data_IF_795790168115
#
_entry.id   IF_795790168115
#
_cell.length_a   1.000
_cell.length_b   1.000
_cell.length_c   1.000
_cell.angle_alpha   90.00
_cell.angle_beta   90.00
_cell.angle_gamma   90.00
#
_symmetry.space_group_name_H-M   'P 1'
#
loop_
_entity.id
_entity.type
_entity.pdbx_description
1 polymer ?
#
# COMPACT_ATOMS: atom_id res chain seq x y z
N UNK A 1 7.91 -4.77 -3.32
CA UNK A 1 6.70 -3.42 -2.35
C UNK A 1 5.44 -3.82 -2.01
N UNK A 2 4.86 -3.29 -1.03
CA UNK A 2 3.28 -3.82 -0.64
C UNK A 2 2.96 -2.50 -0.39
N UNK A 3 1.97 -2.39 -1.17
CA UNK A 3 1.50 -0.85 -0.64
C UNK A 3 -0.32 -0.83 -0.38
N UNK A 4 -0.57 -0.49 1.09
CA UNK A 4 -1.95 -0.23 1.56
C UNK A 4 -1.68 1.32 1.03
N UNK A 5 -2.66 2.03 -0.11
CA UNK A 5 -3.17 3.67 -0.37
C UNK A 5 -4.39 3.56 -1.29
N UNK A 6 -4.49 4.93 -1.12
CA UNK A 6 -5.59 5.11 -2.14
C UNK A 6 -5.04 5.61 -4.02
N UNK A 7 -6.36 6.49 -4.39
CA UNK A 7 -5.64 6.88 -5.70
C UNK A 7 -4.45 8.11 -5.90
N UNK A 8 -3.80 8.90 -5.40
CA UNK A 8 -2.91 9.24 -4.85
C UNK A 8 -1.32 8.33 -5.39
N UNK A 9 -1.74 7.21 -5.11
CA UNK A 9 -0.72 6.12 -5.39
C UNK A 9 -0.49 5.33 -6.56
N UNK A 10 -1.70 4.81 -6.94
CA UNK A 10 -2.78 4.08 -7.47
C UNK A 10 -3.97 4.60 -8.42
N UNK A 11 -3.68 5.57 -9.11
CA UNK A 11 -4.80 6.30 -9.90
C UNK A 11 -5.28 5.59 -11.47
N UNK A 12 -6.07 4.88 -11.35
CA UNK A 12 -6.71 3.72 -12.70
C UNK A 12 -8.29 4.18 -12.25
N UNK A 13 -8.66 5.42 -12.97
CA UNK A 13 -10.23 5.37 -12.63
C UNK A 13 -10.99 4.41 -13.30
N UNK A 14 -11.79 3.63 -12.47
CA UNK A 14 -12.87 2.70 -13.40
C UNK A 14 -13.80 3.25 -14.39
N UNK A 15 -14.15 4.63 -14.65
CA UNK A 15 -14.98 5.55 -15.48
C UNK A 15 -14.27 5.31 -17.18
N UNK A 16 -12.62 5.33 -17.18
CA UNK A 16 -12.17 5.80 -18.11
C UNK A 16 -10.95 4.99 -17.93
N UNK A 17 -10.96 3.74 -18.84
CA UNK A 17 -9.91 2.72 -18.48
C UNK A 17 -8.41 3.31 -19.51
N UNK A 18 -7.63 3.60 -18.22
CA UNK A 18 -6.19 4.48 -18.36
C UNK A 18 -5.91 3.38 -19.32
N UNK A 19 -4.87 3.69 -20.56
CA UNK A 19 -4.41 2.55 -21.44
C UNK A 19 -2.85 2.28 -21.00
N UNK A 20 -2.28 2.71 -19.83
CA UNK A 20 -1.09 1.81 -19.33
C UNK A 20 -1.46 2.49 -17.78
N UNK A 21 -0.58 1.62 -16.90
CA UNK A 21 -0.41 1.93 -15.81
C UNK A 21 0.94 3.20 -15.54
N UNK A 22 0.53 4.13 -16.21
CA UNK A 22 1.90 5.54 -16.21
C UNK A 22 1.28 6.29 -14.77
N UNK A 23 -0.05 6.32 -14.52
CA UNK A 23 -0.64 6.96 -13.48
C UNK A 23 -0.70 6.31 -12.21
N UNK A 24 0.36 5.64 -12.26
CA UNK A 24 0.50 4.41 -10.55
C UNK A 24 1.98 4.62 -10.28
N UNK A 25 2.26 5.09 -9.57
CA UNK A 25 3.42 5.10 -9.10
C UNK A 25 4.42 4.11 -9.02
N UNK A 26 4.02 2.81 -8.49
CA UNK A 26 4.68 1.37 -8.97
C UNK A 26 5.17 1.29 -10.53
N UNK A 27 4.56 1.67 -11.28
CA UNK A 27 5.34 1.80 -12.79
C UNK A 27 6.52 2.49 -12.71
N UNK A 28 6.59 3.37 -12.12
CA UNK A 28 7.54 4.56 -12.27
C UNK A 28 9.04 4.51 -11.26
N UNK A 29 8.32 4.20 -10.43
CA UNK A 29 9.47 3.09 -9.47
C UNK A 29 10.02 1.76 -10.19
N UNK A 30 9.37 0.71 -10.88
CA UNK A 30 9.90 -0.41 -11.81
C UNK A 30 10.91 0.48 -12.74
N UNK A 31 10.55 1.05 -13.69
CA UNK A 31 11.52 1.56 -15.00
C UNK A 31 12.29 2.35 -13.97
N UNK A 32 12.29 3.27 -13.24
CA UNK A 32 13.58 3.70 -12.74
C UNK A 32 14.43 2.92 -11.76
N UNK A 33 13.66 1.62 -11.61
CA UNK A 33 15.11 0.79 -10.65
C UNK A 33 15.58 -0.07 -11.83
N UNK A 34 14.53 -0.57 -13.04
CA UNK A 34 14.85 -1.22 -14.18
C UNK A 34 16.81 -1.05 -14.76
N UNK A 35 15.97 0.53 -14.70
CA UNK A 35 17.12 1.73 -15.30
C UNK A 35 18.68 1.51 -14.54
N UNK A 36 18.14 1.82 -13.56
CA UNK A 36 19.69 1.44 -12.79
C UNK A 36 20.16 0.23 -12.15
N UNK A 37 19.85 -1.05 -12.81
CA UNK A 37 19.45 -2.45 -12.65
C UNK A 37 20.36 -3.17 -11.80
N UNK A 38 18.35 -2.67 -10.86
CA UNK A 38 17.83 -3.03 -10.04
C UNK A 38 16.61 -4.08 -10.33
N UNK A 39 16.36 -4.77 -9.09
CA UNK A 39 15.14 -5.79 -9.29
C UNK A 39 13.96 -4.81 -8.42
N UNK A 40 12.77 -4.86 -9.43
CA UNK A 40 11.74 -4.13 -8.26
C UNK A 40 10.22 -4.76 -8.68
N UNK A 41 9.45 -5.34 -7.24
CA UNK A 41 8.09 -6.24 -7.82
C UNK A 41 7.32 -5.23 -7.02
N UNK A 42 6.20 -5.10 -7.56
CA UNK A 42 4.64 -4.27 -6.27
C UNK A 42 3.05 -5.15 -6.46
N UNK A 43 2.85 -5.06 -5.52
CA UNK A 43 1.58 -5.20 -5.36
C UNK A 43 0.74 -4.17 -4.04
N UNK A 44 0.02 -4.59 -3.94
CA UNK A 44 -0.97 -3.78 -2.48
C UNK A 44 -2.43 -3.59 -2.83
N UNK A 45 -3.28 -2.84 -2.26
CA UNK A 45 -4.41 -2.72 -1.84
C UNK A 45 -4.97 -1.32 -1.93
N UNK A 46 -6.40 -0.55 -2.43
CA UNK A 46 -7.18 0.07 -2.35
C UNK A 46 -7.72 0.52 -0.98
N UNK A 47 -7.53 1.37 -0.40
CA UNK A 47 -8.59 1.64 0.96
C UNK A 47 -7.85 2.79 2.13
N UNK A 48 -8.57 3.16 2.85
CA UNK A 48 -7.83 4.11 3.84
C UNK A 48 -7.44 3.24 4.98
N UNK A 49 -6.28 3.90 5.79
CA UNK A 49 -5.93 3.44 7.17
C UNK A 49 -7.03 2.60 8.00
N UNK A 50 -8.24 3.19 8.33
CA UNK A 50 -9.08 2.17 9.07
C UNK A 50 -9.70 0.68 8.37
N UNK A 51 -9.82 0.93 7.22
CA UNK A 51 -10.09 -0.73 6.54
C UNK A 51 -8.82 -1.25 6.45
N UNK A 52 -7.92 -0.86 5.97
CA UNK A 52 -6.25 -1.68 6.34
C UNK A 52 -5.85 -2.33 7.71
N UNK A 53 -6.40 -1.28 8.62
CA UNK A 53 -6.04 -1.89 10.01
C UNK A 53 -7.21 -3.21 10.62
N UNK A 54 -8.09 -3.58 9.58
CA UNK A 54 -8.70 -4.73 9.91
C UNK A 54 -8.16 -5.94 9.71
N UNK A 55 -6.77 -5.74 8.72
CA UNK A 55 -5.44 -7.22 8.95
C UNK A 55 -5.84 -8.20 7.91
N UNK A 56 -6.92 -7.58 6.65
CA UNK A 56 -7.25 -8.65 5.69
C UNK A 56 -6.52 -8.04 4.39
N UNK A 57 -5.25 -7.98 4.15
CA UNK A 57 -4.70 -7.55 3.15
C UNK A 57 -4.76 -8.74 1.67
N UNK A 58 -5.40 -8.21 0.64
CA UNK A 58 -5.52 -8.54 -0.57
C UNK A 58 -4.53 -7.80 -1.40
N UNK A 59 -3.82 -9.18 -2.77
CA UNK A 59 -3.27 -8.37 -3.81
C UNK A 59 -3.65 -7.98 -5.27
N UNK A 60 -4.40 -7.00 -5.00
CA UNK A 60 -5.80 -7.49 -6.50
C UNK A 60 -5.11 -6.69 -7.78
N UNK A 61 -4.01 -5.99 -7.82
CA UNK A 61 -3.22 -5.53 -8.61
C UNK A 61 -2.60 -5.98 -9.33
N UNK A 62 -2.70 -6.03 -10.54
CA UNK A 62 -2.07 -6.41 -11.94
C UNK A 62 -1.42 -4.98 -12.22
N UNK A 63 -0.07 -5.04 -13.14
CA UNK A 63 0.46 -3.96 -13.71
C UNK A 63 0.95 -4.70 -15.43
N UNK A 64 1.05 -3.85 -15.86
CA UNK A 64 1.54 -4.25 -17.31
C UNK A 64 3.21 -4.73 -17.14
N UNK A 65 3.52 -3.79 -16.54
CA UNK A 65 5.33 -4.29 -16.77
C UNK A 65 5.85 -4.62 -15.14
N UNK A 66 5.34 -3.91 -14.14
CA UNK A 66 5.67 -4.75 -12.54
C UNK A 66 5.16 -5.74 -12.77
N UNK A 67 6.33 -6.77 -12.13
CA UNK A 67 6.00 -7.94 -11.26
C UNK A 67 5.28 -7.85 -9.92
N UNK A 68 4.55 -8.65 -10.04
CA UNK A 68 3.39 -9.47 -8.55
C UNK A 68 4.65 -9.09 -7.29
N UNK A 69 4.55 -8.29 -5.98
CA UNK A 69 5.15 -8.80 -5.20
C UNK A 69 4.46 -10.06 -4.10
N UNK A 70 3.10 -10.13 -4.23
CA UNK A 70 2.33 -11.64 -3.26
C UNK A 70 1.41 -12.07 -4.24
N UNK A 71 1.01 -13.53 -4.46
CA UNK A 71 0.41 -13.94 -4.47
C UNK A 71 -0.49 -14.37 -3.58
N UNK A 72 -1.61 -13.46 -3.48
CA UNK A 72 -2.63 -13.35 -2.46
C UNK A 72 -3.38 -14.72 -2.28
N UNK A 73 -4.23 -14.78 -3.79
CA UNK A 73 -4.92 -16.13 -3.84
C UNK A 73 -4.96 -17.60 -3.57
N UNK A 74 -3.29 -17.54 -2.75
CA UNK A 74 -2.64 -19.14 -2.70
C UNK A 74 -2.17 -18.84 -1.50
N UNK A 75 -1.36 -17.74 -1.77
CA UNK A 75 0.11 -17.91 -0.46
C UNK A 75 -0.67 -16.73 0.68
N UNK A 76 0.20 -17.30 2.32
CA UNK A 76 0.21 -16.49 3.22
C UNK A 76 1.15 -14.83 2.54
N UNK A 77 0.72 -13.78 3.53
CA UNK A 77 1.72 -12.77 3.14
C UNK A 77 2.58 -12.99 3.71
N UNK A 78 3.16 -13.68 4.83
CA UNK A 78 4.37 -13.93 5.30
C UNK A 78 5.75 -15.33 4.32
N UNK A 79 4.96 -15.39 3.34
CA UNK A 79 5.75 -16.00 2.47
C UNK A 79 5.95 -15.06 1.33
N UNK A 80 5.83 -13.96 1.31
CA UNK A 80 5.98 -12.79 0.31
C UNK A 80 7.44 -12.35 0.75
N UNK A 81 8.31 -12.28 -0.64
CA UNK A 81 9.67 -11.29 0.16
C UNK A 81 9.81 -10.11 -0.15
N UNK A 82 8.46 -9.56 1.21
CA UNK A 82 8.34 -8.19 0.81
C UNK A 82 9.36 -7.43 2.02
N UNK A 83 10.38 -6.52 1.38
CA UNK A 83 11.84 -5.99 2.15
C UNK A 83 11.16 -4.46 2.35
N UNK A 84 9.60 -3.96 1.79
CA UNK A 84 9.48 -2.17 1.85
C UNK A 84 7.90 -2.51 1.66
N UNK A 85 7.25 -1.62 2.73
CA UNK A 85 5.67 -1.62 2.71
C UNK A 85 5.63 0.14 2.53
N UNK A 86 4.86 0.45 2.24
CA UNK A 86 4.18 1.98 1.82
C UNK A 86 3.05 2.03 1.99
N UNK A 87 2.36 2.95 3.30
CA UNK A 87 1.26 3.39 3.81
C UNK A 87 0.95 4.80 3.67
N UNK A 88 0.02 4.96 2.86
CA UNK A 88 -0.95 6.16 2.81
C UNK A 88 -1.78 6.85 3.71
N UNK A 89 -1.59 7.56 4.23
CA UNK A 89 -2.88 8.38 5.47
C UNK A 89 -4.29 8.96 4.30
N UNK A 90 -5.02 8.88 4.89
CA UNK A 90 -6.36 9.77 3.95
C UNK A 90 -6.41 11.21 3.68
N UNK A 91 -6.63 11.38 2.73
CA UNK A 91 -6.07 12.65 1.92
C UNK A 91 -6.95 13.98 1.52
N UNK A 92 -8.00 13.46 2.77
CA UNK A 92 -8.98 14.71 2.96
C UNK A 92 -8.67 14.60 4.99
N UNK A 93 -8.41 14.22 5.66
CA UNK A 93 -8.56 14.14 6.87
C UNK A 93 -7.20 14.98 7.36
N UNK A 94 -6.46 15.62 6.95
CA UNK A 94 -5.20 16.86 7.84
C UNK A 94 -5.65 17.78 8.15
N UNK A 95 -7.21 17.86 8.46
CA UNK A 95 -7.72 18.83 9.47
C UNK A 95 -7.85 18.58 10.89
N UNK A 96 -7.63 17.07 10.69
CA UNK A 96 -8.01 16.39 12.63
C UNK A 96 -5.84 16.17 12.76
N UNK A 97 -6.11 15.92 14.38
CA UNK A 97 -4.53 15.74 14.63
C UNK A 97 -4.39 13.97 14.54
N UNK A 98 -3.35 13.54 14.41
CA UNK A 98 -3.20 12.08 13.81
C UNK A 98 -4.05 11.07 15.30
N UNK A 99 -3.93 11.72 16.35
CA UNK A 99 -4.41 11.47 17.84
C UNK A 99 -5.46 11.21 17.55
N UNK A 100 -6.25 11.86 17.06
CA UNK A 100 -7.74 11.97 16.94
C UNK A 100 -8.80 10.59 16.28
N UNK A 101 -9.74 10.27 16.53
CA UNK A 101 -10.41 9.23 15.96
C UNK A 101 -10.76 9.77 14.89
N UNK A 102 -10.82 8.53 13.62
CA UNK A 102 -11.59 9.01 12.48
C UNK A 102 -13.10 9.38 12.71
N UNK A 103 -13.86 9.98 12.16
CA UNK A 103 -15.54 10.57 11.57
C UNK A 103 -16.04 8.76 11.04
N UNK A 104 -16.61 7.96 12.40
CA UNK A 104 -17.79 7.08 11.88
C UNK A 104 -16.37 5.86 12.00
N UNK A 105 -14.94 5.54 12.83
CA UNK A 105 -14.82 4.32 13.34
C UNK A 105 -14.25 4.83 14.60
N UNK A 106 -15.08 4.63 15.54
CA UNK A 106 -14.78 4.81 17.27
C UNK A 106 -14.08 4.05 17.43
N UNK A 107 -13.10 4.69 18.24
CA UNK A 107 -11.60 3.61 18.57
C UNK A 107 -10.40 3.68 17.52
N UNK A 108 -10.40 4.64 16.42
CA UNK A 108 -9.39 4.42 15.55
C UNK A 108 -8.63 5.81 15.00
N UNK A 109 -7.82 5.64 15.34
CA UNK A 109 -6.84 7.15 14.92
C UNK A 109 -6.19 6.84 13.97
N UNK A 110 -5.39 7.75 13.21
CA UNK A 110 -4.56 7.26 12.05
C UNK A 110 -2.91 6.79 13.16
N UNK A 111 -2.69 7.23 14.00
CA UNK A 111 -1.31 6.28 14.68
C UNK A 111 -1.94 5.04 15.09
N UNK A 112 -2.64 5.03 15.77
CA UNK A 112 -3.51 3.65 16.19
C UNK A 112 -3.76 2.81 14.54
N UNK A 113 -4.23 3.20 13.70
CA UNK A 113 -3.76 2.00 12.18
C UNK A 113 -2.41 2.21 11.78
N UNK A 114 -1.84 3.01 11.59
CA UNK A 114 -0.98 2.88 11.40
C UNK A 114 0.06 1.52 12.04
N UNK A 115 -0.16 1.74 13.69
CA UNK A 115 0.61 0.71 14.19
C UNK A 115 0.55 -0.72 14.28
N UNK A 116 -1.39 -0.63 13.96
CA UNK A 116 -1.88 -2.00 13.61
C UNK A 116 -0.93 -2.77 12.25
N UNK A 117 -0.99 -1.95 11.62
CA UNK A 117 -0.87 -2.12 10.16
C UNK A 117 0.99 -2.83 10.34
N UNK A 118 2.11 -2.11 10.84
CA UNK A 118 3.30 -1.88 11.01
C UNK A 118 3.38 -2.82 11.93
N UNK A 119 2.81 -3.67 13.27
CA UNK A 119 2.91 -4.51 14.29
C UNK A 119 2.34 -5.89 13.29
N UNK A 120 0.87 -5.99 13.16
CA UNK A 120 1.40 -6.54 11.95
C UNK A 120 2.13 -7.39 10.84
N UNK A 121 2.07 -6.25 10.20
CA UNK A 121 3.68 -6.78 8.83
C UNK A 121 4.95 -7.29 9.53
N UNK A 122 5.81 -6.99 11.01
CA UNK A 122 6.61 -7.29 11.78
C UNK A 122 6.48 -8.86 11.87
N UNK A 123 4.87 -9.23 12.20
CA UNK A 123 4.69 -10.72 12.68
C UNK A 123 4.58 -11.53 11.42
N UNK A 124 4.98 -11.27 10.27
CA UNK A 124 4.39 -11.68 8.87
C UNK A 124 5.80 -11.85 8.44
N UNK A 125 6.39 -10.52 7.98
CA UNK A 125 8.04 -10.31 7.84
C UNK A 125 8.66 -9.76 8.09
N UNK A 126 10.69 -10.23 8.41
CA UNK A 126 11.07 -9.34 9.08
C UNK A 126 11.93 -8.75 8.02
N UNK A 127 12.44 -7.49 8.54
CA UNK A 127 13.38 -6.55 8.54
C UNK A 127 12.52 -5.80 7.38
N UNK A 128 11.55 -5.37 7.18
CA UNK A 128 10.88 -4.58 6.49
C UNK A 128 10.89 -3.31 6.62
N UNK A 129 11.14 -2.37 5.66
CA UNK A 129 11.27 -0.60 5.30
C UNK A 129 10.25 -0.24 5.26
N UNK A 130 9.81 0.48 6.18
CA UNK A 130 8.28 1.39 6.20
C UNK A 130 8.60 2.86 5.75
N UNK A 131 7.78 3.21 4.90
CA UNK A 131 8.00 4.41 4.30
C UNK A 131 6.20 4.52 4.33
N UNK A 132 5.89 6.14 4.76
CA UNK A 132 4.71 7.03 5.18
C UNK A 132 5.03 8.20 4.29
N UNK A 133 3.41 8.24 3.23
CA UNK A 133 3.12 8.75 1.98
C UNK A 133 2.18 10.09 2.78
N UNK A 134 2.96 11.23 2.86
CA UNK A 134 2.46 12.00 3.11
C UNK A 134 1.98 12.88 2.23
N UNK A 135 0.70 13.51 2.55
CA UNK A 135 -0.66 14.26 1.71
C UNK A 135 -0.98 15.42 1.89
#
# INVERSE_FOLDING_TARGET
MFVFCHSLIDHRPPAIATPSDETTIPHWIYLLAKEAGRSYAAGGQYGFLPQHAALLPFAPWGYDSVPGVWESDTKPFSSADISTVLITAGNFVQWQASTAEYPGDPGVSQISANNDIIDWVNQQESAVRFYMYEN
#
